data_IF_666826525313
#
_entry.id   IF_666826525313
#
_cell.length_a   1.000
_cell.length_b   1.000
_cell.length_c   1.000
_cell.angle_alpha   90.00
_cell.angle_beta   90.00
_cell.angle_gamma   90.00
#
_symmetry.space_group_name_H-M   'P 1'
#
loop_
_entity.id
_entity.type
_entity.pdbx_description
1 polymer ?
#
# COMPACT_ATOMS: atom_id res chain seq x y z
N UNK A 1 27.01 19.01 5.23
CA UNK A 1 28.29 17.40 4.16
C UNK A 1 27.53 16.74 3.19
N UNK A 2 28.17 17.03 2.16
CA UNK A 2 27.93 15.90 1.44
C UNK A 2 28.44 15.05 0.96
N UNK A 3 27.10 13.83 0.74
CA UNK A 3 27.67 12.53 0.52
C UNK A 3 27.91 11.95 -0.99
N UNK A 4 28.70 11.80 -1.38
CA UNK A 4 29.12 11.46 -3.00
C UNK A 4 28.90 9.99 -2.63
N UNK A 5 28.06 9.64 -3.34
CA UNK A 5 28.58 7.84 -4.02
C UNK A 5 29.31 7.29 -4.55
N UNK A 6 30.15 6.95 -4.03
CA UNK A 6 31.63 6.50 -5.40
C UNK A 6 31.43 5.24 -5.54
N UNK A 7 30.96 4.25 -6.52
CA UNK A 7 31.05 2.73 -6.65
C UNK A 7 32.52 2.53 -6.83
N UNK A 8 32.74 0.65 -6.27
CA UNK A 8 33.16 0.13 -6.44
C UNK A 8 33.12 -1.45 -6.65
N UNK A 9 32.66 -1.85 -7.29
CA UNK A 9 33.51 -3.53 -7.57
C UNK A 9 32.92 -4.61 -7.48
N UNK A 10 31.86 -4.71 -8.36
CA UNK A 10 31.43 -5.92 -9.02
C UNK A 10 32.56 -7.00 -9.28
N UNK A 11 33.03 -7.87 -8.65
CA UNK A 11 33.91 -9.27 -9.17
C UNK A 11 32.92 -10.32 -9.76
N UNK A 12 32.93 -10.27 -11.45
CA UNK A 12 32.48 -10.99 -12.37
C UNK A 12 33.21 -13.04 -11.53
N UNK A 13 31.94 -13.27 -11.95
CA UNK A 13 32.62 -14.87 -11.51
C UNK A 13 32.53 -15.58 -13.23
N UNK A 14 33.22 -16.29 -13.43
CA UNK A 14 33.29 -16.95 -14.99
C UNK A 14 32.20 -17.32 -15.74
N UNK A 15 31.96 -16.74 -17.10
CA UNK A 15 30.49 -17.69 -18.09
C UNK A 15 31.28 -18.25 -18.51
N UNK A 16 30.60 -19.79 -18.39
CA UNK A 16 30.99 -20.54 -19.58
C UNK A 16 30.21 -20.45 -20.83
N UNK A 17 30.83 -20.64 -21.68
CA UNK A 17 30.79 -19.87 -22.84
C UNK A 17 30.53 -21.44 -23.62
N UNK A 18 28.30 -21.13 -24.46
CA UNK A 18 28.42 -22.00 -25.17
C UNK A 18 28.22 -21.92 -26.36
N UNK A 19 28.84 -21.70 -27.31
CA UNK A 19 29.12 -21.47 -28.89
C UNK A 19 27.65 -21.95 -29.45
N UNK A 20 26.67 -20.61 -30.07
CA UNK A 20 25.65 -20.84 -30.88
C UNK A 20 25.93 -19.61 -31.72
N UNK A 21 26.49 -19.75 -32.72
CA UNK A 21 26.37 -18.75 -33.79
C UNK A 21 25.17 -17.64 -34.61
N UNK A 22 25.00 -16.69 -35.04
CA UNK A 22 24.01 -16.13 -35.20
C UNK A 22 23.23 -16.58 -36.72
N UNK A 23 21.84 -16.56 -36.78
CA UNK A 23 21.02 -16.71 -37.97
C UNK A 23 20.46 -15.65 -38.28
N UNK A 24 20.22 -15.24 -39.47
CA UNK A 24 19.46 -14.23 -40.10
C UNK A 24 18.08 -13.77 -40.02
N UNK A 25 17.83 -12.56 -40.15
CA UNK A 25 16.33 -12.27 -40.43
C UNK A 25 15.68 -12.02 -41.80
N UNK A 26 14.83 -13.18 -41.94
CA UNK A 26 13.89 -13.73 -43.06
C UNK A 26 12.61 -12.67 -42.88
N UNK A 27 12.25 -11.76 -43.56
CA UNK A 27 11.49 -10.77 -43.73
C UNK A 27 10.42 -11.88 -44.87
N UNK A 28 9.22 -12.36 -44.38
CA UNK A 28 8.53 -13.04 -45.16
C UNK A 28 6.86 -12.39 -45.07
N UNK A 29 6.51 -12.03 -46.76
CA UNK A 29 5.34 -11.27 -46.99
C UNK A 29 4.48 -12.03 -46.97
N UNK A 30 3.11 -11.47 -46.46
CA UNK A 30 2.06 -12.54 -46.39
C UNK A 30 1.06 -12.83 -47.62
N UNK A 31 0.79 -13.64 -48.18
CA UNK A 31 0.08 -14.33 -49.21
C UNK A 31 -1.35 -14.16 -48.93
N UNK A 32 -1.98 -14.09 -50.27
CA UNK A 32 -3.84 -13.33 -50.13
C UNK A 32 -4.47 -14.40 -49.99
N UNK A 33 -5.50 -13.96 -49.48
CA UNK A 33 -6.80 -14.81 -49.24
C UNK A 33 -7.64 -15.29 -50.53
N UNK A 34 -7.64 -16.15 -50.83
CA UNK A 34 -8.98 -16.50 -52.15
C UNK A 34 -10.16 -17.14 -51.22
N UNK A 35 -10.92 -16.29 -51.94
CA UNK A 35 -12.89 -16.13 -52.31
C UNK A 35 -13.93 -17.25 -52.42
N UNK A 36 -14.60 -17.34 -51.86
CA UNK A 36 -15.53 -18.12 -52.54
C UNK A 36 -16.10 -19.10 -53.03
N UNK A 37 -17.01 -20.19 -52.34
CA UNK A 37 -17.90 -21.05 -52.99
C UNK A 37 -18.67 -21.07 -52.26
N UNK A 38 -19.80 -20.75 -52.26
CA UNK A 38 -20.97 -21.84 -51.38
C UNK A 38 -21.93 -22.71 -52.46
N UNK A 39 -22.35 -23.90 -52.00
CA UNK A 39 -23.54 -24.51 -52.56
C UNK A 39 -24.94 -24.47 -50.73
N UNK A 40 -25.66 -24.50 -51.36
CA UNK A 40 -26.79 -24.57 -50.42
C UNK A 40 -26.94 -26.40 -50.05
N UNK A 41 -28.11 -25.78 -48.78
CA UNK A 41 -28.86 -27.21 -48.69
C UNK A 41 -28.53 -28.48 -47.98
N UNK A 42 -28.77 -28.80 -46.80
CA UNK A 42 -30.03 -29.32 -46.08
C UNK A 42 -29.44 -30.33 -44.86
N UNK A 43 -30.61 -30.04 -44.15
CA UNK A 43 -31.39 -30.22 -42.77
C UNK A 43 -30.54 -31.19 -41.96
N UNK A 44 -30.41 -30.92 -40.20
CA UNK A 44 -29.94 -32.08 -39.59
C UNK A 44 -30.04 -30.95 -38.21
N UNK A 45 -31.37 -30.91 -37.94
CA UNK A 45 -30.99 -30.35 -36.11
C UNK A 45 -30.62 -31.52 -35.19
N UNK A 46 -29.40 -30.85 -34.59
CA UNK A 46 -29.66 -31.41 -33.10
C UNK A 46 -29.17 -30.33 -32.44
N UNK A 47 -29.46 -29.72 -31.33
CA UNK A 47 -29.43 -29.25 -30.32
C UNK A 47 -28.46 -29.96 -29.31
N UNK A 48 -27.05 -29.62 -29.23
CA UNK A 48 -26.07 -29.31 -27.94
C UNK A 48 -25.97 -28.98 -27.11
N UNK A 49 -26.49 -28.53 -25.99
CA UNK A 49 -26.61 -27.27 -25.09
C UNK A 49 -24.66 -27.64 -24.64
N UNK A 50 -24.51 -26.03 -24.62
CA UNK A 50 -23.45 -25.30 -24.45
C UNK A 50 -23.82 -25.55 -22.71
N UNK A 51 -23.07 -26.59 -21.91
CA UNK A 51 -23.13 -27.53 -20.61
C UNK A 51 -22.18 -28.17 -20.33
N UNK A 52 -21.31 -27.81 -20.34
CA UNK A 52 -19.77 -28.86 -20.21
C UNK A 52 -18.40 -28.22 -19.50
N UNK A 53 -18.52 -26.80 -19.10
CA UNK A 53 -17.24 -26.26 -18.12
C UNK A 53 -17.49 -26.51 -17.22
N UNK A 54 -18.88 -25.83 -16.02
CA UNK A 54 -19.57 -26.14 -15.29
C UNK A 54 -19.41 -28.20 -14.39
N UNK A 55 -19.37 -28.93 -14.94
CA UNK A 55 -19.45 -30.30 -14.85
C UNK A 55 -17.84 -31.08 -14.95
N UNK A 56 -17.51 -30.71 -15.12
CA UNK A 56 -15.41 -31.07 -15.59
C UNK A 56 -14.94 -30.49 -14.31
N UNK A 57 -15.75 -29.37 -13.32
CA UNK A 57 -15.28 -29.20 -11.95
C UNK A 57 -15.41 -29.86 -10.93
N UNK A 58 -16.64 -30.61 -10.96
CA UNK A 58 -17.17 -31.52 -10.46
C UNK A 58 -16.70 -33.03 -10.25
N UNK A 59 -15.75 -33.35 -10.69
CA UNK A 59 -15.14 -35.16 -11.20
C UNK A 59 -13.68 -35.40 -10.37
N UNK A 60 -13.28 -34.22 -9.64
CA UNK A 60 -11.48 -34.46 -8.79
C UNK A 60 -12.34 -34.53 -7.86
N UNK A 61 -12.02 -36.16 -6.87
CA UNK A 61 -12.32 -35.68 -5.26
C UNK A 61 -11.17 -35.42 -4.56
N UNK A 62 -11.41 -34.36 -3.94
CA UNK A 62 -10.33 -33.48 -3.10
C UNK A 62 -10.04 -34.62 -2.22
N UNK A 63 -10.55 -35.59 -1.60
CA UNK A 63 -9.48 -36.26 -0.74
C UNK A 63 -8.41 -36.89 -1.25
N UNK A 64 -8.76 -37.57 -2.43
CA UNK A 64 -7.54 -37.89 -3.28
C UNK A 64 -6.23 -37.28 -3.36
N UNK A 65 -6.67 -35.62 -3.67
CA UNK A 65 -5.61 -34.75 -3.89
C UNK A 65 -4.85 -34.42 -2.39
N UNK A 66 -5.28 -34.50 -1.49
CA UNK A 66 -4.96 -33.90 -0.14
C UNK A 66 -4.34 -35.18 -0.14
N UNK A 67 -4.63 -36.70 -0.14
CA UNK A 67 -3.95 -37.66 0.14
C UNK A 67 -2.82 -37.40 -0.97
N UNK A 68 -2.34 -37.34 -2.21
CA UNK A 68 -1.55 -36.90 -2.88
C UNK A 68 -0.49 -36.43 -2.14
N UNK A 69 -0.86 -35.05 -2.12
CA UNK A 69 0.03 -33.74 -1.13
C UNK A 69 0.55 -34.52 0.38
N UNK A 70 -0.46 -35.10 0.88
CA UNK A 70 0.15 -35.78 1.89
C UNK A 70 1.39 -36.49 1.79
N UNK A 71 1.28 -37.44 0.81
CA UNK A 71 2.16 -38.72 0.51
C UNK A 71 3.57 -37.97 0.03
N UNK A 72 3.37 -36.64 -0.74
CA UNK A 72 4.29 -35.91 -2.01
C UNK A 72 5.23 -35.36 -0.19
N UNK A 73 4.43 -34.32 0.31
CA UNK A 73 5.24 -34.17 1.33
C UNK A 73 6.03 -35.05 2.59
N UNK A 74 5.35 -36.78 2.88
CA UNK A 74 6.25 -37.10 3.73
C UNK A 74 7.35 -38.06 2.63
N UNK A 75 7.37 -37.86 1.46
CA UNK A 75 8.81 -38.47 0.86
C UNK A 75 9.34 -37.55 0.54
N UNK A 76 9.15 -35.71 0.82
CA UNK A 76 10.41 -34.88 0.67
C UNK A 76 11.11 -34.70 1.92
N UNK A 77 10.42 -34.87 2.95
CA UNK A 77 10.47 -34.79 4.43
C UNK A 77 11.76 -36.22 4.36
N UNK A 78 11.30 -37.34 3.73
CA UNK A 78 12.60 -38.78 3.55
C UNK A 78 13.31 -38.41 2.70
N UNK A 79 13.23 -37.91 2.18
CA UNK A 79 14.45 -38.06 0.76
C UNK A 79 15.20 -36.87 0.69
N UNK A 80 14.54 -35.83 0.94
CA UNK A 80 15.19 -34.71 0.50
C UNK A 80 16.44 -34.31 1.30
N UNK A 81 17.99 -33.92 0.67
CA UNK A 81 19.23 -34.24 1.25
C UNK A 81 19.65 -33.02 2.73
N UNK A 82 18.89 -32.10 2.81
CA UNK A 82 18.76 -31.19 4.04
C UNK A 82 17.90 -31.19 4.76
N UNK A 83 17.68 -32.19 6.28
CA UNK A 83 16.61 -32.47 6.62
C UNK A 83 15.75 -31.51 7.57
N UNK A 84 16.90 -30.38 7.56
CA UNK A 84 16.45 -29.02 8.54
C UNK A 84 15.25 -27.87 7.64
N UNK A 85 15.10 -28.52 6.26
CA UNK A 85 14.49 -27.83 5.71
C UNK A 85 12.96 -28.36 5.49
N UNK A 86 12.80 -29.28 6.05
CA UNK A 86 11.56 -30.46 5.93
C UNK A 86 10.40 -30.88 7.10
N UNK A 87 10.14 -29.88 8.06
CA UNK A 87 9.33 -29.96 8.49
C UNK A 87 8.21 -29.98 8.00
N UNK A 88 6.70 -30.42 8.78
CA UNK A 88 5.38 -30.39 7.96
C UNK A 88 4.85 -28.81 7.79
N UNK A 89 5.54 -27.81 9.06
CA UNK A 89 4.88 -26.42 8.77
C UNK A 89 5.09 -25.83 8.19
N UNK A 90 6.78 -26.14 7.60
CA UNK A 90 7.59 -25.66 6.54
C UNK A 90 6.88 -25.89 5.23
N UNK A 91 6.78 -26.96 5.13
CA UNK A 91 6.04 -27.85 3.53
C UNK A 91 4.91 -27.35 3.34
N UNK A 92 3.66 -27.35 4.53
CA UNK A 92 2.35 -26.87 4.29
C UNK A 92 2.34 -25.41 4.21
N UNK A 93 3.27 -24.49 5.08
CA UNK A 93 3.31 -23.26 4.27
C UNK A 93 3.60 -22.32 2.96
N UNK A 94 4.67 -23.64 2.23
CA UNK A 94 4.81 -23.37 1.16
C UNK A 94 4.22 -23.85 0.08
N UNK A 95 3.48 -24.76 0.55
CA UNK A 95 2.44 -25.62 -0.92
C UNK A 95 0.85 -24.70 -0.76
N UNK A 96 0.35 -24.21 0.54
CA UNK A 96 -0.32 -23.14 0.33
C UNK A 96 0.01 -21.80 -0.24
N UNK A 97 1.25 -21.33 0.15
CA UNK A 97 1.52 -20.14 -0.96
C UNK A 97 1.51 -20.55 -2.21
N UNK A 98 2.27 -21.64 -2.85
CA UNK A 98 2.32 -22.15 -4.14
C UNK A 98 0.72 -21.96 -4.42
N UNK A 99 -0.07 -22.04 -3.66
CA UNK A 99 -1.56 -22.66 -4.50
C UNK A 99 -2.07 -20.64 -4.67
N UNK A 100 -1.51 -20.00 -3.78
CA UNK A 100 -1.91 -18.66 -4.00
C UNK A 100 -1.48 -17.83 -4.55
N UNK A 101 -0.42 -18.31 -4.76
CA UNK A 101 0.90 -17.42 -5.59
C UNK A 101 0.28 -17.68 -7.48
N UNK A 102 -0.20 -18.90 -7.50
CA UNK A 102 -0.96 -19.33 -8.69
C UNK A 102 -2.20 -18.73 -8.88
N UNK A 103 -2.78 -18.09 -8.25
CA UNK A 103 -4.02 -17.15 -8.51
C UNK A 103 -3.58 -15.72 -9.39
N UNK A 104 -2.88 -15.13 -8.47
CA UNK A 104 -3.09 -13.58 -8.28
C UNK A 104 -1.10 -13.20 -7.21
N UNK A 105 -0.37 -12.18 -7.98
CA UNK A 105 0.64 -11.75 -6.98
C UNK A 105 -0.12 -11.14 -5.28
N UNK A 106 -1.01 -11.37 -5.45
CA UNK A 106 -1.29 -10.71 -4.33
C UNK A 106 -2.27 -11.64 -3.00
N UNK A 107 -2.40 -12.67 -3.34
CA UNK A 107 -3.21 -13.66 -2.79
C UNK A 107 -1.87 -14.73 -1.45
N UNK A 108 -1.98 -14.51 -0.05
CA UNK A 108 -0.99 -15.12 0.01
C UNK A 108 -1.37 -15.89 1.27
N UNK A 109 -0.62 -16.48 2.01
CA UNK A 109 -0.58 -16.68 3.50
C UNK A 109 -0.07 -16.05 4.30
N UNK A 110 -0.55 -15.92 5.32
CA UNK A 110 -0.05 -15.51 6.92
C UNK A 110 -0.15 -16.44 7.90
N UNK A 111 0.70 -16.49 8.16
CA UNK A 111 1.36 -17.13 9.52
C UNK A 111 0.51 -16.05 10.87
N UNK A 112 0.75 -16.70 11.72
CA UNK A 112 0.01 -16.14 13.28
C UNK A 112 0.69 -14.51 13.18
N UNK A 113 2.28 -14.51 13.22
CA UNK A 113 2.44 -13.10 13.52
C UNK A 113 2.63 -12.05 12.24
N UNK A 114 2.33 -12.82 10.56
CA UNK A 114 1.91 -11.65 10.04
C UNK A 114 0.54 -11.38 9.77
N UNK A 115 -0.11 -12.05 10.31
CA UNK A 115 -1.79 -11.93 10.28
C UNK A 115 -1.42 -10.73 11.52
N UNK A 116 -0.94 -10.82 12.29
CA UNK A 116 -1.06 -9.90 13.64
C UNK A 116 -0.67 -8.78 13.25
N UNK A 117 0.36 -8.84 12.65
CA UNK A 117 1.47 -7.42 11.93
C UNK A 117 0.15 -6.65 11.11
N UNK A 118 -0.68 -7.43 10.17
CA UNK A 118 -1.67 -7.21 9.32
C UNK A 118 -2.50 -6.13 10.09
N UNK A 119 -3.27 -6.71 11.23
CA UNK A 119 -4.21 -6.42 12.05
C UNK A 119 -3.23 -4.64 12.74
N UNK A 120 -2.39 -5.00 13.19
CA UNK A 120 -1.83 -3.77 13.55
C UNK A 120 -1.85 -2.79 12.45
N UNK A 121 -1.21 -2.92 11.61
CA UNK A 121 -1.11 -2.02 10.28
C UNK A 121 -2.51 -1.48 9.96
N UNK A 122 -3.60 -2.05 9.85
CA UNK A 122 -5.08 -1.89 9.97
C UNK A 122 -5.87 -1.48 10.68
N UNK A 123 -5.36 -1.50 12.25
CA UNK A 123 -5.91 -1.02 13.45
C UNK A 123 -5.60 0.75 13.40
N UNK A 124 -3.82 0.73 13.12
CA UNK A 124 -3.54 2.63 12.97
C UNK A 124 -2.77 2.56 14.41
N UNK A 125 -3.14 1.12 15.23
CA UNK A 125 -2.29 1.48 16.33
C UNK A 125 -1.22 -0.13 16.62
N UNK A 126 0.18 -0.06 17.51
CA UNK A 126 0.39 -1.55 17.78
C UNK A 126 1.08 -1.42 19.02
N UNK A 127 1.33 -2.42 19.56
CA UNK A 127 2.01 -2.62 20.54
C UNK A 127 3.62 -2.61 20.32
N UNK A 128 4.30 -1.79 21.23
CA UNK A 128 5.57 -1.39 20.84
C UNK A 128 6.18 -0.37 21.83
N UNK A 129 7.19 0.23 21.38
CA UNK A 129 7.97 1.29 21.85
C UNK A 129 8.05 2.84 21.02
N UNK A 130 7.90 3.09 20.07
CA UNK A 130 7.32 4.13 19.08
C UNK A 130 8.59 4.91 18.71
N UNK A 131 9.42 3.73 17.54
CA UNK A 131 10.85 4.26 17.20
C UNK A 131 10.63 3.83 15.48
N UNK A 132 11.21 4.97 14.90
CA UNK A 132 11.56 4.53 13.61
C UNK A 132 12.64 3.72 13.39
N UNK A 133 13.09 2.20 13.22
CA UNK A 133 14.47 2.21 12.59
C UNK A 133 14.58 1.93 11.45
N UNK A 134 16.22 1.62 10.94
CA UNK A 134 16.77 1.84 9.81
C UNK A 134 17.70 0.67 10.21
N UNK A 135 18.64 0.70 8.66
CA UNK A 135 19.99 -0.20 8.65
C UNK A 135 21.33 0.55 8.76
N UNK A 136 21.84 0.75 8.85
CA UNK A 136 23.29 1.80 8.35
C UNK A 136 24.48 0.98 8.51
N UNK A 137 25.46 1.13 7.36
CA UNK A 137 26.55 0.17 7.65
C UNK A 137 26.30 -1.28 8.50
N UNK A 138 25.50 -1.58 8.25
CA UNK A 138 25.54 -3.14 8.90
C UNK A 138 24.38 -3.27 10.30
N UNK A 139 24.67 -1.82 10.98
CA UNK A 139 23.49 -1.99 11.94
C UNK A 139 22.67 -1.15 12.34
N UNK A 140 21.65 -2.13 12.85
CA UNK A 140 20.27 -1.35 13.53
C UNK A 140 20.36 -0.20 13.99
N UNK A 141 19.93 0.93 13.48
CA UNK A 141 19.73 2.55 14.17
C UNK A 141 18.38 2.84 14.22
N UNK A 142 18.27 3.80 15.13
CA UNK A 142 17.12 4.37 15.32
C UNK A 142 17.01 6.04 14.61
N UNK A 143 16.11 5.33 13.31
CA UNK A 143 16.24 6.75 12.39
C UNK A 143 15.41 8.44 13.55
N UNK A 144 14.41 7.64 14.15
CA UNK A 144 13.99 9.09 15.32
C UNK A 144 12.69 8.47 16.39
N UNK A 145 13.20 8.81 17.56
CA UNK A 145 11.75 8.42 18.42
C UNK A 145 10.61 9.48 17.58
N UNK A 146 9.04 8.26 18.39
CA UNK A 146 8.34 9.21 17.79
C UNK A 146 7.73 10.01 19.25
N UNK A 147 7.16 11.45 18.98
CA UNK A 147 6.73 12.10 20.15
C UNK A 147 5.74 11.01 21.24
N UNK A 148 5.51 11.19 22.42
CA UNK A 148 4.99 10.58 23.38
C UNK A 148 4.88 9.46 23.73
N UNK A 149 5.85 8.53 23.44
CA UNK A 149 6.29 7.36 23.14
C UNK A 149 7.07 7.01 23.95
N UNK A 150 6.96 5.49 24.31
CA UNK A 150 7.89 4.97 25.71
C UNK A 150 9.26 5.23 25.66
N UNK A 151 9.91 5.14 23.95
CA UNK A 151 10.78 5.05 23.57
C UNK A 151 11.67 6.69 24.00
N UNK A 152 10.71 7.91 23.51
CA UNK A 152 10.62 8.94 23.85
C UNK A 152 11.28 9.43 24.91
N UNK A 153 10.06 8.94 25.92
CA UNK A 153 9.80 9.08 27.12
C UNK A 153 11.79 8.41 28.08
N UNK A 154 11.75 7.55 27.50
CA UNK A 154 12.97 6.46 27.87
C UNK A 154 14.51 7.39 27.92
N UNK A 155 14.30 8.20 26.71
CA UNK A 155 15.29 9.16 26.31
C UNK A 155 16.21 8.35 25.17
N UNK A 156 15.75 7.41 24.26
CA UNK A 156 16.10 7.45 22.82
C UNK A 156 15.96 7.97 22.20
N UNK A 157 17.43 8.55 21.19
CA UNK A 157 17.57 9.80 20.45
C UNK A 157 17.71 8.79 19.21
N UNK A 158 17.70 9.72 18.18
CA UNK A 158 18.03 9.62 16.51
C UNK A 158 19.43 9.55 16.93
N UNK A 159 20.03 8.76 15.53
CA UNK A 159 20.96 8.20 15.28
C UNK A 159 21.59 7.26 16.33
N UNK A 160 21.00 6.80 17.67
CA UNK A 160 21.03 5.41 18.60
C UNK A 160 21.49 4.11 17.48
N UNK A 161 22.91 3.43 17.74
CA UNK A 161 22.59 2.48 17.24
C UNK A 161 22.00 1.10 18.42
N UNK A 162 21.34 0.32 17.81
CA UNK A 162 20.58 -0.53 18.79
C UNK A 162 21.33 -1.86 18.72
N UNK A 163 22.33 -2.23 19.74
CA UNK A 163 23.04 -3.06 19.85
C UNK A 163 22.55 -4.96 19.98
N UNK A 164 21.78 -4.66 21.07
CA UNK A 164 20.61 -6.20 21.53
C UNK A 164 19.77 -5.71 21.51
N UNK A 165 19.12 -6.45 21.48
CA UNK A 165 17.19 -6.97 22.22
C UNK A 165 17.36 -7.66 22.96
N UNK A 166 16.51 -7.80 24.26
CA UNK A 166 16.31 -8.46 25.23
C UNK A 166 17.51 -9.89 24.87
N UNK A 167 19.02 -9.46 25.01
CA UNK A 167 20.15 -10.20 25.36
C UNK A 167 20.56 -10.76 23.89
N UNK A 168 19.77 -10.41 22.54
CA UNK A 168 19.97 -10.86 21.13
C UNK A 168 20.80 -10.17 20.69
N UNK A 169 21.82 -9.86 19.83
CA UNK A 169 22.63 -9.16 19.05
C UNK A 169 22.03 -8.66 17.69
N UNK A 170 22.01 -7.39 17.31
CA UNK A 170 20.97 -7.31 16.48
C UNK A 170 21.64 -7.33 14.84
N UNK A 171 23.35 -7.37 15.25
CA UNK A 171 24.09 -7.79 14.07
C UNK A 171 23.70 -9.32 13.16
N UNK A 172 23.20 -10.23 13.72
CA UNK A 172 22.68 -11.24 13.90
C UNK A 172 21.40 -11.71 13.24
N UNK A 173 20.30 -10.33 13.43
CA UNK A 173 18.95 -10.37 12.85
C UNK A 173 18.73 -9.81 11.59
N UNK A 174 18.15 -9.69 10.80
CA UNK A 174 17.12 -9.08 9.67
C UNK A 174 16.31 -7.97 10.50
N UNK A 175 16.31 -6.86 10.15
CA UNK A 175 15.90 -5.76 9.73
C UNK A 175 14.76 -5.82 10.50
N UNK A 176 13.36 -6.64 9.51
CA UNK A 176 12.36 -7.51 10.15
C UNK A 176 12.09 -8.27 11.61
N UNK A 177 13.07 -9.27 11.47
CA UNK A 177 13.13 -9.60 13.13
C UNK A 177 13.38 -8.93 13.95
N UNK A 178 14.11 -7.82 13.81
CA UNK A 178 14.79 -6.96 15.05
C UNK A 178 13.53 -6.12 15.25
N UNK A 179 12.67 -5.27 14.14
CA UNK A 179 11.51 -4.47 14.40
C UNK A 179 10.06 -5.43 15.29
N UNK A 180 9.78 -6.65 14.69
CA UNK A 180 9.19 -7.87 15.60
C UNK A 180 9.90 -8.10 17.03
N UNK A 181 10.83 -8.28 17.59
CA UNK A 181 11.45 -7.86 18.78
C UNK A 181 11.18 -6.53 19.76
N UNK A 182 11.36 -5.41 18.93
CA UNK A 182 10.79 -4.26 19.30
C UNK A 182 9.14 -3.80 19.68
N UNK A 183 8.54 -4.82 18.63
CA UNK A 183 6.88 -4.64 19.13
C UNK A 183 6.90 -6.10 20.17
N UNK A 184 5.34 -5.92 20.51
CA UNK A 184 4.80 -6.73 21.71
C UNK A 184 3.94 -6.05 22.30
N UNK A 185 3.41 -6.87 23.20
CA UNK A 185 1.97 -6.58 23.73
C UNK A 185 2.20 -5.10 24.67
N UNK A 186 1.30 -4.29 25.14
CA UNK A 186 0.77 -3.19 26.20
C UNK A 186 1.41 -3.77 27.08
N UNK A 187 2.59 -3.18 28.11
CA UNK A 187 2.64 -3.34 29.12
C UNK A 187 3.80 -3.94 29.66
N UNK A 188 4.23 -5.34 28.14
CA UNK A 188 5.00 -6.01 28.16
C UNK A 188 6.54 -4.97 28.54
N UNK A 189 7.92 -5.59 28.76
CA UNK A 189 9.20 -5.45 28.93
C UNK A 189 9.89 -5.62 27.47
N UNK A 190 10.67 -4.97 27.51
CA UNK A 190 11.73 -4.81 26.29
C UNK A 190 13.24 -4.20 27.03
N UNK A 191 14.10 -5.11 26.61
CA UNK A 191 15.86 -4.42 27.30
C UNK A 191 16.16 -4.05 25.87
N UNK A 192 17.16 -3.02 25.96
CA UNK A 192 17.42 -2.26 24.59
C UNK A 192 18.96 -2.05 25.06
N UNK A 193 19.97 -2.55 24.47
CA UNK A 193 21.57 -2.24 24.49
C UNK A 193 21.88 -1.36 23.60
N UNK A 194 21.55 -0.07 23.83
CA UNK A 194 22.17 1.37 22.59
C UNK A 194 23.51 1.61 22.84
N UNK A 195 24.19 1.41 21.68
CA UNK A 195 25.56 2.02 21.98
C UNK A 195 25.35 4.08 21.21
N UNK A 196 26.12 4.73 21.85
CA UNK A 196 26.41 6.19 21.01
C UNK A 196 27.78 6.51 21.08
N UNK A 197 28.22 7.24 20.96
CA UNK A 197 29.60 8.30 20.52
C UNK A 197 30.15 8.01 21.99
N UNK A 198 29.39 8.87 23.06
CA UNK A 198 29.45 8.38 24.64
C UNK A 198 29.03 7.38 25.71
N UNK A 199 28.89 6.26 24.93
CA UNK A 199 29.05 5.02 25.53
C UNK A 199 27.81 3.64 25.43
N UNK A 200 28.16 2.68 26.39
CA UNK A 200 26.90 2.16 25.89
C UNK A 200 26.11 2.15 27.39
N UNK A 201 25.05 2.03 26.86
CA UNK A 201 23.77 2.35 27.35
C UNK A 201 22.79 1.38 27.65
N UNK A 202 22.16 0.89 28.38
CA UNK A 202 21.07 -0.69 28.84
C UNK A 202 20.03 0.50 29.13
N UNK A 203 18.79 -0.12 28.59
CA UNK A 203 17.64 0.80 28.69
C UNK A 203 16.23 -0.17 28.76
N UNK A 204 15.55 -0.31 29.80
CA UNK A 204 14.55 -1.44 29.82
C UNK A 204 13.49 -0.46 29.53
N UNK A 205 12.18 -0.41 28.59
CA UNK A 205 11.58 0.37 28.15
C UNK A 205 10.01 -0.71 28.02
N UNK A 206 9.00 0.18 29.40
CA UNK A 206 7.47 -0.65 29.30
C UNK A 206 6.75 -0.56 27.46
N UNK A 207 6.31 -1.46 26.74
CA UNK A 207 5.95 -1.19 25.55
C UNK A 207 4.57 -0.55 25.77
N UNK A 208 4.46 0.12 24.95
CA UNK A 208 2.86 0.71 25.00
C UNK A 208 2.22 0.73 23.65
N UNK A 209 0.63 1.18 23.86
CA UNK A 209 0.18 1.55 22.52
C UNK A 209 0.62 2.86 21.61
N UNK A 210 1.02 2.41 20.40
CA UNK A 210 1.79 3.36 19.33
C UNK A 210 0.76 3.44 18.75
N UNK A 211 0.17 4.96 18.51
CA UNK A 211 -0.64 5.00 17.75
C UNK A 211 0.12 5.74 16.36
N UNK A 212 -0.34 5.40 15.18
CA UNK A 212 -0.35 5.43 13.79
C UNK A 212 -1.05 6.72 13.23
N UNK A 213 -0.89 8.02 13.19
CA UNK A 213 -1.35 8.78 12.05
C UNK A 213 -1.64 8.94 10.85
N UNK A 214 -2.52 8.31 10.30
CA UNK A 214 -2.69 8.17 9.16
C UNK A 214 -2.77 9.34 8.11
N UNK A 215 -3.28 10.50 8.82
CA UNK A 215 -3.18 11.83 8.21
C UNK A 215 -2.07 13.06 8.80
N UNK A 216 -1.57 13.63 7.76
CA UNK A 216 -0.18 14.05 8.16
C UNK A 216 -0.12 15.47 7.44
N UNK A 217 0.96 16.38 7.52
CA UNK A 217 1.13 17.73 7.06
C UNK A 217 -0.37 18.50 7.00
N UNK A 218 -1.07 18.67 8.08
CA UNK A 218 -1.89 19.83 8.10
C UNK A 218 -2.02 20.91 8.46
N UNK A 219 -1.79 21.60 7.24
CA UNK A 219 -1.23 23.07 6.94
C UNK A 219 -2.36 24.36 6.25
N UNK A 220 -2.31 25.20 6.72
CA UNK A 220 -3.29 26.18 5.62
C UNK A 220 -1.73 27.06 5.15
N UNK A 221 -2.07 27.01 3.80
CA UNK A 221 -0.98 27.52 2.76
C UNK A 221 -1.76 28.94 2.53
N UNK A 222 -1.03 29.60 1.16
CA UNK A 222 -1.03 30.91 1.03
C UNK A 222 -2.51 31.05 0.24
N UNK A 223 -3.40 31.96 0.23
CA UNK A 223 -4.48 31.78 -0.53
C UNK A 223 -6.03 31.28 0.52
N UNK A 224 -5.30 30.88 1.58
CA UNK A 224 -6.74 30.34 2.72
C UNK A 224 -6.87 28.91 2.10
N UNK A 225 -6.15 28.27 0.90
CA UNK A 225 -6.00 26.85 0.61
C UNK A 225 -5.07 25.91 1.78
N UNK A 226 -6.19 24.98 2.71
CA UNK A 226 -5.65 23.89 2.97
C UNK A 226 -4.83 22.79 2.75
N UNK A 227 -3.71 22.02 3.50
CA UNK A 227 -3.15 21.39 2.92
C UNK A 227 -3.48 19.77 3.78
N UNK A 228 -3.83 19.23 3.43
CA UNK A 228 -3.98 17.63 4.12
C UNK A 228 -3.38 16.19 3.42
N UNK A 229 -2.52 15.53 4.17
CA UNK A 229 -2.00 14.29 3.70
C UNK A 229 -2.43 12.88 4.03
N UNK A 230 -2.99 12.00 3.67
CA UNK A 230 -3.42 10.90 3.52
C UNK A 230 -2.60 9.90 3.76
N UNK A 231 -1.67 8.98 4.57
CA UNK A 231 -0.58 8.37 3.75
C UNK A 231 -0.81 6.91 4.09
N UNK A 232 -1.92 6.62 4.57
CA UNK A 232 -2.81 5.41 4.69
C UNK A 232 -3.96 5.25 4.90
N UNK A 233 -5.08 4.41 4.70
CA UNK A 233 -6.11 4.08 5.50
C UNK A 233 -6.13 3.16 6.41
N UNK A 234 -6.33 3.49 7.78
CA UNK A 234 -6.73 2.86 8.84
C UNK A 234 -7.63 3.37 9.47
N UNK A 235 -8.03 2.69 10.49
CA UNK A 235 -9.85 2.93 11.32
C UNK A 235 -9.90 3.87 11.85
N UNK A 236 -8.42 4.76 11.90
CA UNK A 236 -9.15 6.31 12.61
C UNK A 236 -8.94 7.04 11.60
N UNK A 237 -8.39 7.04 10.61
CA UNK A 237 -8.61 8.08 9.31
C UNK A 237 -9.59 8.96 9.00
N UNK A 238 -10.90 8.55 8.94
CA UNK A 238 -11.95 8.82 8.87
C UNK A 238 -12.03 10.68 9.88
N UNK A 239 -11.99 9.94 10.93
CA UNK A 239 -12.03 10.74 12.21
C UNK A 239 -10.64 11.85 12.06
N UNK A 240 -9.00 11.35 11.90
CA UNK A 240 -8.59 12.30 11.73
C UNK A 240 -8.42 13.33 10.99
N UNK A 241 -8.77 12.86 9.59
CA UNK A 241 -9.94 14.15 8.80
C UNK A 241 -10.15 14.62 8.76
N UNK A 242 -11.51 14.59 9.37
CA UNK A 242 -13.00 15.68 10.05
C UNK A 242 -11.84 16.49 11.31
N UNK A 243 -11.06 16.09 11.79
CA UNK A 243 -10.41 16.86 12.95
C UNK A 243 -9.48 17.80 12.06
N UNK A 244 -8.87 17.13 11.35
CA UNK A 244 -7.97 18.03 10.41
C UNK A 244 -8.61 19.28 9.30
N UNK A 245 -9.77 19.37 8.47
CA UNK A 245 -10.59 20.15 8.33
C UNK A 245 -10.99 21.15 9.40
N UNK A 246 -11.63 20.44 10.22
CA UNK A 246 -12.19 21.37 11.46
C UNK A 246 -11.35 22.34 11.80
N UNK A 247 -9.81 22.08 11.86
CA UNK A 247 -8.47 22.82 12.74
C UNK A 247 -8.55 24.03 11.39
N UNK A 248 -8.22 23.46 10.46
CA UNK A 248 -8.01 24.12 8.75
C UNK A 248 -9.50 25.51 8.84
N UNK A 249 -10.32 24.95 8.88
CA UNK A 249 -11.53 25.91 8.80
C UNK A 249 -11.44 27.26 9.91
N UNK A 250 -11.58 26.81 11.49
CA UNK A 250 -11.06 27.03 12.47
C UNK A 250 -9.73 28.73 12.15
N UNK A 251 -8.87 28.39 10.95
CA UNK A 251 -8.07 29.28 10.59
C UNK A 251 -8.33 29.42 9.22
N UNK A 252 -10.16 29.55 8.88
CA UNK A 252 -10.16 30.21 7.79
C UNK A 252 -10.00 29.96 5.89
N UNK A 253 -9.43 28.33 6.26
CA UNK A 253 -9.99 27.80 5.15
C UNK A 253 -10.98 28.01 3.99
N UNK A 254 -10.98 28.44 3.11
CA UNK A 254 -11.76 28.28 1.69
C UNK A 254 -11.54 26.89 0.47
N UNK A 255 -10.69 26.78 0.61
CA UNK A 255 -10.36 25.51 0.15
C UNK A 255 -9.57 24.25 0.70
N UNK A 256 -9.49 22.87 -0.56
CA UNK A 256 -8.31 22.00 0.22
C UNK A 256 -8.03 21.17 -0.50
N UNK A 257 -6.51 20.93 -0.55
CA UNK A 257 -5.75 19.70 -0.94
C UNK A 257 -5.62 19.01 -0.69
N UNK A 258 -6.03 17.53 -0.67
CA UNK A 258 -5.81 16.46 -0.10
C UNK A 258 -4.63 15.99 -1.21
N UNK A 259 -3.98 15.20 -0.47
CA UNK A 259 -2.69 14.40 -1.04
C UNK A 259 -2.85 13.13 -0.81
N UNK A 260 -3.15 12.40 -1.99
CA UNK A 260 -3.25 10.92 -1.74
C UNK A 260 -2.17 10.16 -2.32
N UNK A 261 -0.43 11.23 -2.99
CA UNK A 261 0.64 10.22 -3.47
C UNK A 261 1.40 9.49 -2.57
N UNK A 262 1.88 8.34 -2.78
CA UNK A 262 2.51 7.41 -2.06
C UNK A 262 1.50 7.13 -1.45
N UNK A 263 0.15 6.97 -1.23
CA UNK A 263 -0.89 6.34 -0.50
C UNK A 263 -0.99 4.78 -0.95
N UNK A 264 -0.69 3.42 -0.33
CA UNK A 264 -0.51 1.93 -0.57
C UNK A 264 -1.92 1.94 -0.97
N UNK A 265 -3.08 2.82 -0.06
CA UNK A 265 -4.19 1.96 0.42
C UNK A 265 -4.36 1.72 1.56
N UNK A 266 -5.11 0.81 2.14
CA UNK A 266 -5.23 0.24 3.31
C UNK A 266 -6.94 -0.20 3.42
N UNK A 267 -7.72 0.00 5.02
CA UNK A 267 -9.07 -0.57 4.98
C UNK A 267 -10.03 -0.19 4.03
N UNK A 268 -11.03 -0.58 3.31
CA UNK A 268 -11.74 0.11 2.54
C UNK A 268 -12.75 0.68 3.31
N UNK A 269 -13.37 -0.01 4.13
CA UNK A 269 -13.87 0.84 4.99
C UNK A 269 -13.67 2.19 5.58
N UNK A 270 -12.50 2.32 5.82
CA UNK A 270 -12.26 3.52 6.09
C UNK A 270 -11.96 4.47 4.72
N UNK A 271 -11.59 4.10 3.74
CA UNK A 271 -11.95 4.98 2.40
C UNK A 271 -13.46 5.28 1.76
N UNK A 272 -14.09 4.27 2.20
CA UNK A 272 -15.68 4.82 1.89
C UNK A 272 -16.02 5.74 3.37
N UNK A 273 -15.83 5.49 4.12
CA UNK A 273 -15.93 6.45 5.39
C UNK A 273 -15.50 8.25 5.16
N UNK A 274 -14.38 8.13 4.60
CA UNK A 274 -13.75 8.96 3.85
C UNK A 274 -14.59 9.56 2.97
N UNK A 275 -14.86 9.49 1.87
CA UNK A 275 -15.24 9.82 0.94
C UNK A 275 -16.88 10.09 1.32
N UNK A 276 -17.72 9.40 2.41
CA UNK A 276 -18.77 9.66 2.86
C UNK A 276 -18.69 11.37 3.59
N UNK A 277 -17.79 11.37 3.68
CA UNK A 277 -18.04 12.82 4.89
C UNK A 277 -17.47 14.07 3.40
N UNK A 278 -17.03 13.83 1.93
CA UNK A 278 -16.21 14.50 1.11
C UNK A 278 -17.65 14.94 0.01
N UNK A 279 -18.54 13.88 -0.05
CA UNK A 279 -19.79 13.80 -1.48
C UNK A 279 -21.08 14.25 -0.61
N UNK A 280 -22.15 14.44 -1.09
CA UNK A 280 -23.40 14.74 -1.06
C UNK A 280 -23.85 13.49 -0.50
N UNK A 281 -25.02 13.62 0.47
CA UNK A 281 -25.76 12.05 0.73
C UNK A 281 -26.30 11.28 -0.73
N UNK A 282 -26.27 10.10 -1.03
CA UNK A 282 -26.88 9.18 -2.36
C UNK A 282 -26.08 8.90 -3.23
N UNK A 283 -24.71 9.97 -3.17
CA UNK A 283 -23.20 9.82 -3.84
C UNK A 283 -22.66 8.23 -4.42
N UNK A 284 -22.80 7.76 -5.29
CA UNK A 284 -21.98 6.72 -5.08
C UNK A 284 -20.89 6.67 -4.93
N UNK A 285 -19.98 5.77 -3.93
CA UNK A 285 -18.61 5.65 -3.45
C UNK A 285 -17.91 4.47 -4.40
N UNK A 286 -18.35 3.48 -4.45
CA UNK A 286 -17.76 2.16 -4.96
C UNK A 286 -18.52 0.97 -5.33
N UNK A 287 -18.53 0.38 -6.05
CA UNK A 287 -19.21 -1.25 -6.64
C UNK A 287 -17.90 -1.88 -6.35
N UNK A 288 -18.70 -3.64 -5.81
CA UNK A 288 -18.02 -4.76 -5.92
C UNK A 288 -18.27 -5.76 -6.87
N UNK A 289 -17.21 -6.25 -7.57
CA UNK A 289 -18.28 -7.77 -8.36
C UNK A 289 -17.24 -8.78 -7.81
N UNK A 290 -18.27 -9.75 -7.58
CA UNK A 290 -17.37 -11.34 -6.98
C UNK A 290 -17.56 -12.09 -8.40
N UNK A 291 -17.11 -13.18 -8.40
CA UNK A 291 -16.78 -14.21 -9.38
C UNK A 291 -18.23 -14.39 -9.80
N UNK A 292 -18.22 -15.04 -11.00
CA UNK A 292 -19.69 -15.75 -11.73
C UNK A 292 -20.66 -16.21 -10.92
N UNK A 293 -21.67 -16.09 -10.91
CA UNK A 293 -22.50 -17.23 -9.96
C UNK A 293 -22.68 -16.58 -8.50
N UNK A 294 -21.93 -15.91 -7.80
CA UNK A 294 -22.08 -15.21 -6.79
C UNK A 294 -23.15 -13.82 -6.55
N UNK A 295 -23.92 -13.67 -5.52
CA UNK A 295 -24.61 -12.49 -6.14
C UNK A 295 -23.92 -11.19 -5.57
N UNK A 296 -23.88 -10.13 -6.17
CA UNK A 296 -22.56 -9.23 -5.78
C UNK A 296 -23.69 -8.03 -4.76
N UNK A 297 -22.71 -7.82 -3.84
CA UNK A 297 -23.44 -6.72 -2.63
C UNK A 297 -23.78 -5.22 -3.44
N UNK A 298 -24.43 -4.98 -3.30
CA UNK A 298 -24.80 -3.23 -3.37
C UNK A 298 -23.68 -2.68 -2.94
N UNK A 299 -23.65 -1.10 -4.01
CA UNK A 299 -22.98 -0.21 -4.49
C UNK A 299 -22.59 0.80 -2.90
N UNK A 300 -21.93 1.16 -2.10
CA UNK A 300 -21.51 1.47 -1.16
C UNK A 300 -21.77 2.90 -1.61
N UNK A 301 -22.82 3.96 -0.93
CA UNK A 301 -23.22 4.95 -1.31
C UNK A 301 -22.86 5.96 0.48
N UNK A 302 -23.21 7.49 -0.12
CA UNK A 302 -22.53 8.58 0.76
C UNK A 302 -23.94 8.29 1.50
N UNK A 303 -23.99 8.14 2.75
CA UNK A 303 -25.02 8.15 3.87
C UNK A 303 -25.59 9.69 4.17
N UNK A 304 -24.47 10.56 4.06
CA UNK A 304 -24.74 11.96 4.17
C UNK A 304 -24.44 12.35 5.88
N UNK A 305 -24.35 11.92 6.82
CA UNK A 305 -23.80 12.27 7.90
C UNK A 305 -23.22 13.84 8.28
N UNK A 306 -22.13 13.24 7.34
CA UNK A 306 -21.43 14.84 7.60
C UNK A 306 -21.49 15.48 6.42
N UNK A 307 -21.35 16.60 6.18
CA UNK A 307 -21.51 17.25 4.88
C UNK A 307 -20.40 18.16 4.50
N UNK A 308 -19.37 18.02 4.05
CA UNK A 308 -17.76 18.77 3.98
C UNK A 308 -17.73 19.34 2.39
N UNK A 309 -18.79 19.73 1.38
CA UNK A 309 -19.18 19.55 0.19
C UNK A 309 -19.28 21.23 0.04
N UNK A 310 -18.75 22.10 1.08
CA UNK A 310 -19.27 23.87 0.94
C UNK A 310 -17.36 24.57 0.65
N UNK A 311 -16.45 24.03 -0.12
CA UNK A 311 -15.22 24.42 -0.29
C UNK A 311 -14.59 23.62 -2.03
N UNK A 312 -14.12 23.93 -2.22
CA UNK A 312 -13.34 23.52 -3.63
C UNK A 312 -12.37 22.92 -3.40
N UNK A 313 -12.20 21.59 -3.85
CA UNK A 313 -11.49 20.27 -3.30
C UNK A 313 -10.41 20.01 -4.67
N UNK A 314 -9.43 20.01 -4.31
CA UNK A 314 -8.65 19.17 -5.33
C UNK A 314 -7.25 17.95 -4.79
N UNK A 315 -7.26 16.99 -5.25
CA UNK A 315 -6.76 15.81 -5.20
C UNK A 315 -5.48 15.39 -6.00
N UNK A 316 -4.23 15.26 -5.28
CA UNK A 316 -2.87 15.19 -5.78
C UNK A 316 -2.78 13.38 -5.64
N UNK A 317 -2.88 12.89 -6.89
CA UNK A 317 -2.48 11.46 -7.04
C UNK A 317 -1.18 11.22 -7.99
N UNK A 318 -0.37 10.23 -7.57
CA UNK A 318 0.77 9.36 -8.48
C UNK A 318 0.91 8.07 -8.78
N UNK A 319 1.56 7.51 -9.99
CA UNK A 319 2.00 6.11 -9.08
C UNK A 319 1.98 5.26 -7.98
N UNK A 320 2.00 5.81 -7.12
CA UNK A 320 2.36 4.88 -5.74
C UNK A 320 0.56 5.42 -4.97
N UNK A 321 -0.46 5.90 -5.79
CA UNK A 321 -1.41 6.06 -4.84
C UNK A 321 -1.91 4.59 -5.86
N UNK A 322 -2.51 3.55 -4.41
CA UNK A 322 -3.26 2.46 -4.51
C UNK A 322 -4.86 2.06 -4.18
N UNK A 323 -5.39 1.42 -4.83
CA UNK A 323 -6.42 0.24 -3.87
C UNK A 323 -7.34 1.25 -3.12
N UNK A 324 -7.59 1.93 -1.93
CA UNK A 324 -8.45 2.87 -1.09
C UNK A 324 -8.23 4.05 -1.67
N UNK A 325 -6.96 4.27 -2.02
CA UNK A 325 -6.53 5.73 -2.53
C UNK A 325 -6.92 6.15 -3.23
N UNK A 326 -7.13 4.95 -4.40
CA UNK A 326 -7.74 5.05 -5.94
C UNK A 326 -9.16 4.93 -5.89
N UNK A 327 -10.04 4.30 -4.73
CA UNK A 327 -11.48 4.30 -4.53
C UNK A 327 -11.90 5.78 -4.33
N UNK A 328 -11.47 6.51 -3.14
CA UNK A 328 -11.49 7.64 -3.05
C UNK A 328 -11.30 8.36 -4.25
N UNK A 329 -10.01 8.54 -4.59
CA UNK A 329 -10.09 9.50 -6.03
C UNK A 329 -10.79 9.26 -7.21
N UNK A 330 -11.03 8.25 -7.61
CA UNK A 330 -12.30 7.72 -8.39
C UNK A 330 -13.87 7.79 -7.59
N UNK A 331 -13.91 8.19 -6.52
CA UNK A 331 -15.41 8.58 -6.08
C UNK A 331 -15.38 9.98 -6.28
N UNK A 332 -14.31 10.58 -5.76
CA UNK A 332 -14.52 12.18 -6.25
C UNK A 332 -14.56 12.52 -7.72
N UNK A 333 -13.73 12.16 -8.18
CA UNK A 333 -13.54 11.99 -9.53
C UNK A 333 -15.07 12.10 -10.23
N UNK A 334 -15.74 10.71 -10.47
CA UNK A 334 -16.54 10.76 -11.09
C UNK A 334 -17.69 11.48 -10.67
N UNK A 335 -18.24 11.59 -9.23
CA UNK A 335 -19.04 12.27 -8.50
C UNK A 335 -18.65 13.80 -8.69
N UNK A 336 -17.54 14.28 -9.80
CA UNK A 336 -17.15 15.98 -10.16
C UNK A 336 -17.28 16.38 -9.05
N UNK A 337 -16.99 16.22 -7.53
CA UNK A 337 -16.55 16.65 -6.24
C UNK A 337 -15.17 17.55 -6.19
N UNK A 338 -14.32 17.02 -7.06
CA UNK A 338 -12.69 17.20 -6.85
C UNK A 338 -12.38 17.23 -8.46
N UNK A 339 -11.24 17.71 -8.66
CA UNK A 339 -10.27 17.85 -9.48
C UNK A 339 -8.88 16.89 -9.44
N UNK A 340 -8.50 15.95 -10.02
CA UNK A 340 -7.20 15.02 -9.69
C UNK A 340 -6.17 15.84 -10.38
N UNK A 341 -5.27 16.08 -9.98
CA UNK A 341 -4.05 16.47 -10.35
C UNK A 341 -2.41 15.76 -10.05
N UNK A 342 -2.01 15.25 -10.95
CA UNK A 342 -1.31 14.75 -10.83
C UNK A 342 -0.34 13.54 -11.86
N UNK A 343 -0.42 12.17 -11.72
CA UNK A 343 0.02 11.25 -12.67
C UNK A 343 -1.06 10.08 -12.61
N UNK A 344 -1.01 9.23 -13.17
CA UNK A 344 -1.66 7.70 -13.39
C UNK A 344 -1.51 7.09 -11.96
N UNK A 345 -2.70 6.11 -11.34
CA UNK A 345 -2.70 5.96 -10.10
C UNK A 345 -2.24 4.30 -10.23
N UNK A 346 -1.87 3.54 -9.43
CA UNK A 346 -1.36 2.45 -9.55
C UNK A 346 -1.69 1.02 -10.21
N UNK A 347 -3.24 1.19 -10.00
CA UNK A 347 -4.44 0.07 -10.67
C UNK A 347 -4.72 -1.09 -9.81
N UNK A 348 -4.38 -0.98 -9.00
CA UNK A 348 -4.59 -2.02 -8.29
C UNK A 348 -6.14 -2.13 -7.47
N UNK A 349 -7.46 -2.49 -8.67
CA UNK A 349 -8.84 -2.46 -8.20
C UNK A 349 -9.31 -3.92 -7.96
N UNK A 350 -8.23 -4.05 -6.31
CA UNK A 350 -8.91 -5.97 -6.43
C UNK A 350 -9.33 -6.00 -4.67
N UNK A 351 -10.27 -6.56 -4.35
CA UNK A 351 -10.68 -6.64 -3.05
C UNK A 351 -10.23 -8.16 -2.27
N UNK A 352 -9.54 -7.87 -1.28
CA UNK A 352 -8.48 -8.79 -0.83
C UNK A 352 -9.37 -9.00 0.58
N UNK A 353 -9.76 -10.04 0.90
CA UNK A 353 -10.60 -10.72 2.16
C UNK A 353 -9.49 -11.12 3.13
N UNK A 354 -9.35 -10.99 4.14
CA UNK A 354 -8.71 -11.88 5.20
C UNK A 354 -9.81 -13.06 6.12
N UNK A 355 -9.26 -14.00 5.45
CA UNK A 355 -9.81 -15.46 6.13
C UNK A 355 -9.26 -15.96 6.96
N UNK A 356 -9.57 -15.84 8.76
CA UNK A 356 -8.73 -16.50 9.41
C UNK A 356 -9.07 -17.70 10.02
N UNK A 357 -7.21 -18.95 10.29
CA UNK A 357 -7.37 -20.26 10.57
C UNK A 357 -7.76 -20.44 11.67
N UNK A 358 -7.69 -21.54 12.17
CA UNK A 358 -8.46 -21.66 13.17
C UNK A 358 -6.92 -21.98 14.19
N UNK A 359 -5.86 -22.29 13.52
CA UNK A 359 -4.50 -22.11 14.07
C UNK A 359 -3.86 -20.67 14.46
N UNK A 360 -4.69 -19.69 14.32
CA UNK A 360 -4.06 -18.45 13.87
C UNK A 360 -3.67 -17.37 12.97
N UNK A 361 -3.46 -18.62 11.99
CA UNK A 361 -3.20 -18.15 10.56
C UNK A 361 -4.28 -17.52 9.55
N UNK A 362 -3.82 -17.11 8.89
CA UNK A 362 -5.16 -16.60 7.84
C UNK A 362 -4.42 -16.89 6.18
N UNK A 363 -5.84 -16.85 5.53
CA UNK A 363 -5.49 -16.35 4.02
C UNK A 363 -5.99 -14.79 3.73
N UNK A 364 -5.02 -14.54 3.08
CA UNK A 364 -5.27 -12.94 2.20
C UNK A 364 -6.00 -13.64 0.88
N UNK A 365 -7.18 -13.22 0.51
CA UNK A 365 -8.08 -13.78 -0.57
C UNK A 365 -8.13 -12.92 -1.66
N UNK A 366 -7.44 -12.73 -2.64
CA UNK A 366 -8.70 -11.92 -3.76
C UNK A 366 -10.06 -12.53 -3.92
N UNK A 367 -11.05 -11.78 -3.57
CA UNK A 367 -12.84 -12.33 -3.48
C UNK A 367 -13.53 -10.97 -4.22
N UNK A 368 -12.56 -9.97 -4.85
CA UNK A 368 -13.89 -9.36 -5.73
C UNK A 368 -13.13 -7.79 -6.40
N UNK A 369 -13.18 -7.64 -7.50
CA UNK A 369 -12.74 -6.18 -8.25
C UNK A 369 -13.49 -4.94 -8.12
N UNK A 370 -12.89 -3.94 -7.46
CA UNK A 370 -13.58 -2.42 -7.61
C UNK A 370 -13.81 -1.87 -9.12
N UNK A 371 -15.24 -0.79 -8.78
CA UNK A 371 -15.50 -0.38 -10.01
C UNK A 371 -15.90 0.89 -9.23
N UNK A 372 -15.48 2.04 -10.02
CA UNK A 372 -16.00 3.38 -9.69
C UNK A 372 -17.23 3.89 -9.78
N UNK A 373 -17.87 4.66 -9.84
CA UNK A 373 -19.62 5.14 -9.85
C UNK A 373 -19.86 5.13 -11.07
N UNK A 374 -18.86 5.62 -11.83
CA UNK A 374 -19.23 5.82 -13.57
C UNK A 374 -18.82 4.10 -14.00
N UNK A 375 -18.96 3.06 -13.03
CA UNK A 375 -18.41 2.03 -14.15
C UNK A 375 -17.26 1.42 -14.37
N UNK A 376 -16.03 2.49 -13.89
CA UNK A 376 -14.86 1.79 -14.61
C UNK A 376 -13.91 0.95 -14.19
N UNK A 377 -13.42 -0.12 -14.53
CA UNK A 377 -12.28 -1.20 -13.32
C UNK A 377 -11.24 -0.22 -13.49
N UNK A 378 -10.83 -0.24 -12.03
CA UNK A 378 -9.43 0.35 -11.22
C UNK A 378 -8.21 -0.47 -11.37
N UNK A 379 -8.41 -1.59 -11.76
CA UNK A 379 -7.41 -3.02 -11.61
C UNK A 379 -6.61 -3.03 -13.14
N UNK A 380 -5.50 -2.83 -12.97
CA UNK A 380 -4.70 -2.81 -14.54
C UNK A 380 -4.64 -1.54 -15.25
N UNK A 381 -5.62 -0.44 -14.96
CA UNK A 381 -5.73 0.57 -15.64
C UNK A 381 -5.57 1.93 -14.63
N UNK A 382 -5.55 1.84 -13.49
CA UNK A 382 -5.66 3.03 -12.40
C UNK A 382 -6.76 4.08 -12.60
N UNK A 383 -6.66 5.17 -12.38
CA UNK A 383 -7.35 6.34 -12.04
C UNK A 383 -5.96 7.45 -12.82
N UNK A 384 -6.63 7.92 -13.81
CA UNK A 384 -6.43 9.29 -14.61
C UNK A 384 -6.79 10.51 -14.10
N UNK A 385 -5.37 11.05 -13.84
CA UNK A 385 -5.88 12.60 -13.77
C UNK A 385 -6.91 13.67 -14.33
N UNK A 386 -7.51 14.58 -13.89
CA UNK A 386 -7.98 15.53 -14.71
C UNK A 386 -7.08 16.39 -15.55
N UNK A 387 -5.61 16.46 -14.43
CA UNK A 387 -5.07 17.84 -14.94
C UNK A 387 -3.61 16.67 -14.89
N UNK A 388 -2.65 16.44 -16.14
CA UNK A 388 -1.32 15.47 -15.93
C UNK A 388 -0.52 16.20 -15.49
N UNK A 389 0.00 16.27 -14.60
CA UNK A 389 1.35 16.60 -13.98
C UNK A 389 2.23 15.75 -13.70
N UNK A 390 3.25 15.06 -14.86
CA UNK A 390 4.33 13.84 -14.91
C UNK A 390 5.21 14.61 -13.46
N UNK A 391 5.92 14.08 -13.22
CA UNK A 391 7.09 14.58 -12.18
C UNK A 391 7.91 12.96 -12.19
N UNK A 392 9.36 13.37 -13.13
CA UNK A 392 10.21 12.75 -12.59
C UNK A 392 10.78 11.82 -11.35
N UNK A 393 11.31 10.67 -11.49
CA UNK A 393 12.01 9.89 -9.76
C UNK A 393 12.55 11.26 -9.18
N UNK A 394 13.72 12.06 -10.02
CA UNK A 394 14.40 12.58 -9.38
C UNK A 394 13.79 13.56 -8.48
N UNK A 395 12.81 14.56 -9.09
CA UNK A 395 11.77 15.48 -8.79
C UNK A 395 10.61 15.13 -7.77
N UNK A 396 10.41 13.81 -7.97
CA UNK A 396 9.66 13.41 -6.62
C UNK A 396 10.72 13.00 -5.47
N UNK A 397 11.90 12.38 -5.64
CA UNK A 397 12.92 12.25 -4.47
C UNK A 397 13.17 13.65 -3.82
N UNK A 398 13.25 14.56 -4.57
CA UNK A 398 13.57 15.98 -3.97
C UNK A 398 12.21 16.69 -3.28
N UNK A 399 11.13 16.30 -3.84
CA UNK A 399 9.82 16.38 -2.85
C UNK A 399 9.59 15.96 -1.93
N UNK A 400 10.25 14.47 -1.40
CA UNK A 400 10.19 13.54 -0.82
C UNK A 400 10.96 13.79 0.63
N UNK A 401 12.57 14.50 -0.02
CA UNK A 401 13.56 15.16 1.52
C UNK A 401 12.67 16.28 1.97
N UNK A 402 12.01 16.97 0.86
CA UNK A 402 11.53 18.28 1.51
C UNK A 402 10.35 18.38 2.39
N UNK A 403 9.49 17.49 2.17
CA UNK A 403 8.55 16.81 3.18
C UNK A 403 9.18 16.42 4.26
N UNK A 404 9.92 15.61 4.45
CA UNK A 404 10.79 14.81 5.65
C UNK A 404 11.14 16.21 6.35
N UNK A 405 12.33 16.78 5.88
CA UNK A 405 12.55 17.79 6.29
C UNK A 405 11.13 18.84 7.36
N UNK A 406 10.40 18.98 6.68
CA UNK A 406 9.11 19.90 7.24
C UNK A 406 8.36 19.25 8.21
N UNK A 407 8.32 18.04 8.10
CA UNK A 407 7.44 17.04 9.44
C UNK A 407 8.70 16.72 10.28
N UNK A 408 10.20 17.18 10.58
CA UNK A 408 10.78 16.65 11.34
C UNK A 408 10.93 18.22 11.93
N UNK A 409 11.11 19.64 11.14
CA UNK A 409 11.06 20.69 11.90
C UNK A 409 10.22 21.12 12.94
N UNK A 410 9.33 20.59 13.61
CA UNK A 410 8.63 20.72 14.71
C UNK A 410 9.30 20.74 15.83
N UNK A 411 10.59 21.23 15.69
CA UNK A 411 11.43 21.08 17.24
C UNK A 411 12.30 22.68 16.02
N UNK A 412 12.78 23.61 16.79
CA UNK A 412 12.74 24.47 16.06
C UNK A 412 14.58 24.80 16.44
N UNK A 413 15.15 24.08 16.81
CA UNK A 413 16.79 23.78 17.46
C UNK A 413 17.71 22.76 16.27
N UNK A 414 18.02 24.13 15.48
CA UNK A 414 19.25 23.46 14.20
C UNK A 414 18.91 22.47 13.03
N UNK A 415 18.31 23.82 12.17
CA UNK A 415 18.69 23.90 11.10
C UNK A 415 18.74 25.13 9.81
N UNK A 416 20.11 25.30 9.37
CA UNK A 416 20.63 26.52 8.54
C UNK A 416 19.70 26.23 7.47
N UNK A 417 18.87 27.05 6.71
CA UNK A 417 18.09 27.47 5.69
C UNK A 417 19.54 27.46 4.49
N UNK A 418 19.86 26.82 3.92
CA UNK A 418 20.67 26.72 2.82
C UNK A 418 19.91 25.81 1.26
N UNK A 419 18.71 25.28 1.38
CA UNK A 419 18.43 25.54 0.23
C UNK A 419 17.13 26.06 -0.37
N UNK A 420 17.29 26.22 -1.86
CA UNK A 420 16.13 27.39 -2.72
C UNK A 420 14.88 26.11 -2.31
N UNK A 421 13.69 26.89 -2.07
CA UNK A 421 12.38 26.23 -2.02
C UNK A 421 12.01 25.16 -2.94
N UNK A 422 12.33 24.00 -3.08
CA UNK A 422 11.95 23.17 -4.24
C UNK A 422 10.45 23.22 -4.23
N UNK A 423 9.99 23.54 -5.76
CA UNK A 423 8.89 23.86 -6.40
C UNK A 423 8.36 22.17 -6.57
N UNK A 424 6.90 21.79 -5.76
CA UNK A 424 6.41 20.49 -6.24
C UNK A 424 5.18 21.32 -6.84
N UNK A 425 5.77 21.01 -8.07
CA UNK A 425 5.02 21.24 -9.72
C UNK A 425 3.57 20.59 -9.28
N UNK A 426 3.36 19.92 -9.31
CA UNK A 426 1.88 19.46 -8.24
C UNK A 426 0.96 19.49 -7.73
N UNK A 427 1.42 20.30 -6.23
CA UNK A 427 1.19 20.81 -5.36
C UNK A 427 0.85 22.40 -6.10
N UNK A 428 1.97 22.77 -6.51
CA UNK A 428 1.77 24.01 -6.94
C UNK A 428 0.39 24.31 -8.42
N UNK A 429 0.08 23.47 -9.27
CA UNK A 429 -0.98 23.18 -9.97
C UNK A 429 -2.03 23.38 -9.28
N UNK A 430 -2.47 22.29 -8.57
CA UNK A 430 -3.53 22.49 -7.64
C UNK A 430 -3.72 23.47 -6.93
N UNK A 431 -2.68 24.52 -6.30
CA UNK A 431 -3.00 25.88 -5.94
C UNK A 431 -3.33 26.87 -6.61
N UNK A 432 -2.92 26.73 -7.93
CA UNK A 432 -3.43 27.92 -9.42
C UNK A 432 -4.99 27.49 -9.54
N UNK A 433 -5.17 25.86 -9.56
CA UNK A 433 -6.40 25.82 -10.10
C UNK A 433 -7.57 26.14 -9.19
N UNK A 434 -7.50 25.73 -7.47
CA UNK A 434 -7.90 26.32 -6.39
C UNK A 434 -8.50 27.52 -6.02
N UNK A 435 -7.61 28.31 -6.24
CA UNK A 435 -7.27 29.93 -6.43
C UNK A 435 -8.33 30.79 -7.36
N UNK A 436 -8.19 29.93 -8.92
CA UNK A 436 -9.29 30.18 -9.98
C UNK A 436 -10.46 30.05 -9.84
N UNK A 437 -10.44 28.85 -9.11
CA UNK A 437 -12.31 28.68 -8.48
C UNK A 437 -12.62 29.31 -7.07
N UNK A 438 -11.80 30.03 -6.22
CA UNK A 438 -11.91 30.97 -4.93
C UNK A 438 -12.70 32.38 -5.87
N UNK A 439 -11.67 32.24 -6.94
CA UNK A 439 -12.01 33.93 -7.58
C UNK A 439 -13.35 34.33 -8.14
N UNK A 440 -13.67 33.00 -8.77
CA UNK A 440 -14.89 32.64 -9.46
C UNK A 440 -16.40 32.14 -9.02
N UNK A 441 -16.40 32.11 -7.39
CA UNK A 441 -17.00 31.97 -6.42
C UNK A 441 -17.55 33.35 -6.14
N UNK A 442 -18.90 33.42 -5.97
CA UNK A 442 -19.41 34.72 -5.75
C UNK A 442 -19.22 34.92 -4.03
N UNK A 443 -18.99 36.21 -3.52
CA UNK A 443 -18.82 36.56 -2.41
C UNK A 443 -19.57 36.30 -1.49
N UNK A 444 -19.43 35.44 -0.40
CA UNK A 444 -20.28 35.18 0.75
C UNK A 444 -21.45 36.05 1.06
#
# INVERSE_FOLDING_TARGET
MAWSVSGSGCRSLPLIETNAGPQPCISGKLPPTPATNTPAAAGGSTNQPAGNSAQALAAADPYEQMRQLTSAMAIIRQDYVDPDRTDYPSLFHSAVDGMLQALDPYSQYLDSESYQEVKDDTSGEFGGLGIVVGVKDGAMIVIAPMEDTPACRAGILAGDRIAEIDGVRTDSLSLRDGIRKLRGEKGSLVRLRVQREDGVKDVTIVRDVIKLTSVKGTRLLEGRIGYIRITQFSETTSTNLLTAIATLRAKGMQALVLDLRNNPGGLLTAAIETAEQLLPKGAVIVATRRRPGLPNPPPSVAAGRVHLTDFPLAVLINPGSASAAEILAGALQDNRRAVLIGDVTFGKGLVQTILPLDDGSAIRLTTARYYTPAGRMIHETGIEPDILVPVSAEEWNKVQEARAHEENQAHPEKSTPETAPQTDRQLDRALDVLTGLLVLQPPP
#
